data_IF_461399112444
#
_entry.id   IF_461399112444
#
_cell.length_a   1.000
_cell.length_b   1.000
_cell.length_c   1.000
_cell.angle_alpha   90.00
_cell.angle_beta   90.00
_cell.angle_gamma   90.00
#
_symmetry.space_group_name_H-M   'P 1'
#
loop_
_entity.id
_entity.type
_entity.pdbx_description
1 polymer ?
#
# COMPACT_ATOMS: atom_id res chain seq x y z
N UNK A 1 -7.97 15.37 35.61
CA UNK A 1 -6.93 14.75 34.64
C UNK A 1 -7.00 13.21 34.27
N UNK A 2 -7.31 13.31 33.35
CA UNK A 2 -7.51 11.82 32.86
C UNK A 2 -6.22 11.57 32.51
N UNK A 3 -5.78 10.45 33.21
CA UNK A 3 -3.63 10.07 32.80
C UNK A 3 -3.91 9.78 31.24
N UNK A 4 -3.68 10.44 30.49
CA UNK A 4 -3.28 9.89 28.74
C UNK A 4 -2.14 8.81 28.65
N UNK A 5 -2.43 7.26 28.73
CA UNK A 5 -1.88 6.41 28.08
C UNK A 5 -0.89 6.63 27.33
N UNK A 6 0.80 7.13 27.40
CA UNK A 6 1.65 7.54 26.59
C UNK A 6 1.79 5.67 26.43
N UNK A 7 1.59 5.30 24.87
CA UNK A 7 1.83 4.02 23.97
C UNK A 7 3.42 4.50 23.68
N UNK A 8 3.74 3.24 24.04
CA UNK A 8 5.05 3.10 23.51
C UNK A 8 5.04 2.87 22.03
N UNK A 9 5.90 2.38 21.65
CA UNK A 9 6.54 1.88 19.80
C UNK A 9 5.89 0.34 20.01
N UNK A 10 6.67 0.19 21.09
CA UNK A 10 6.42 -1.40 21.00
C UNK A 10 4.78 -1.90 21.18
N UNK A 11 3.66 -0.90 21.99
CA UNK A 11 2.47 -1.36 22.41
C UNK A 11 1.24 -1.14 20.91
N UNK A 12 2.10 0.24 20.38
CA UNK A 12 1.19 -0.15 18.65
C UNK A 12 1.72 -1.15 17.97
N UNK A 13 3.05 -1.49 18.05
CA UNK A 13 3.23 -2.46 16.88
C UNK A 13 2.62 -4.04 17.26
N UNK A 14 2.56 -4.44 18.94
CA UNK A 14 1.36 -4.92 19.57
C UNK A 14 -0.08 -5.44 18.86
N UNK A 15 -0.64 -3.80 18.96
CA UNK A 15 -2.10 -3.47 18.69
C UNK A 15 -2.14 -3.80 16.97
N UNK A 16 -0.86 -3.39 16.28
CA UNK A 16 -0.88 -3.82 14.76
C UNK A 16 -1.02 -5.05 14.84
N UNK A 17 -0.23 -6.08 15.74
CA UNK A 17 -0.05 -6.99 14.94
C UNK A 17 -0.81 -8.14 15.54
N UNK A 18 -1.67 -7.98 16.53
CA UNK A 18 -3.08 -8.12 17.08
C UNK A 18 -4.31 -8.07 15.77
N UNK A 19 -4.50 -6.81 15.26
CA UNK A 19 -5.39 -6.66 14.49
C UNK A 19 -5.22 -7.22 13.12
N UNK A 20 -3.54 -7.68 12.55
CA UNK A 20 -3.10 -8.38 11.84
C UNK A 20 -3.80 -10.01 11.46
N UNK A 21 -3.98 -10.69 13.27
CA UNK A 21 -3.65 -11.82 12.91
C UNK A 21 -5.93 -12.17 13.09
N UNK A 22 -6.34 -11.25 14.06
CA UNK A 22 -7.46 -11.36 14.50
C UNK A 22 -8.64 -10.77 13.85
N UNK A 23 -8.50 -9.40 13.13
CA UNK A 23 -9.27 -8.41 13.16
C UNK A 23 -8.70 -7.82 11.55
N UNK A 24 -8.68 -8.73 10.37
CA UNK A 24 -7.81 -8.00 8.99
C UNK A 24 -8.98 -6.49 8.54
N UNK A 25 -10.15 -6.46 8.40
CA UNK A 25 -11.11 -5.92 8.49
C UNK A 25 -10.42 -4.30 9.13
N UNK A 26 -10.17 -4.26 10.36
CA UNK A 26 -9.88 -3.45 10.95
C UNK A 26 -8.37 -2.88 10.93
N UNK A 27 -7.59 -4.08 10.42
CA UNK A 27 -6.23 -3.82 10.44
C UNK A 27 -5.60 -2.84 8.66
N UNK A 28 -7.03 -3.49 7.85
CA UNK A 28 -7.34 -2.32 6.86
C UNK A 28 -7.29 -1.02 6.93
N UNK A 29 -8.72 -1.23 7.50
CA UNK A 29 -8.74 0.36 8.22
C UNK A 29 -7.69 0.99 8.77
N UNK A 30 -6.84 0.71 9.91
CA UNK A 30 -5.70 1.47 9.72
C UNK A 30 -4.40 1.98 9.17
N UNK A 31 -4.06 1.01 8.01
CA UNK A 31 -3.50 1.46 6.81
C UNK A 31 -4.47 2.31 6.19
N UNK A 32 -5.17 2.70 5.96
CA UNK A 32 -6.22 3.79 5.14
C UNK A 32 -5.96 4.77 6.11
N UNK A 33 -6.55 5.18 7.21
CA UNK A 33 -6.27 5.87 8.10
C UNK A 33 -4.72 6.31 8.52
N UNK A 34 -3.63 6.09 8.38
CA UNK A 34 -2.42 6.05 8.71
C UNK A 34 -1.16 6.18 7.56
N UNK A 35 -1.82 5.92 6.36
CA UNK A 35 -0.78 5.83 4.95
C UNK A 35 -1.79 6.86 3.94
N UNK A 36 -0.90 7.66 3.71
CA UNK A 36 -1.25 8.87 2.55
C UNK A 36 -0.40 8.56 1.23
N UNK A 37 -0.72 7.26 0.61
CA UNK A 37 -0.14 6.96 -0.76
C UNK A 37 -0.02 8.15 -1.65
N UNK A 38 -0.34 9.04 -1.84
CA UNK A 38 -0.51 10.03 -2.61
C UNK A 38 1.27 10.85 -2.35
N UNK A 39 1.45 11.31 -0.83
CA UNK A 39 2.82 10.94 -0.57
C UNK A 39 3.99 10.20 -1.55
N UNK A 40 3.77 8.99 -1.63
CA UNK A 40 4.58 7.90 -1.93
C UNK A 40 4.99 8.43 -3.70
N UNK A 41 3.50 8.41 -4.36
CA UNK A 41 3.07 8.44 -5.62
C UNK A 41 4.36 10.04 -6.23
N UNK A 42 5.42 9.87 -6.65
CA UNK A 42 5.90 10.77 -7.79
C UNK A 42 4.83 11.71 -8.76
N UNK A 43 4.98 12.76 -8.78
CA UNK A 43 3.83 13.39 -10.06
C UNK A 43 4.33 13.00 -11.56
N UNK A 44 5.86 12.50 -11.14
CA UNK A 44 6.53 11.68 -13.16
C UNK A 44 5.11 10.71 -12.94
N UNK A 45 5.40 10.08 -12.09
CA UNK A 45 4.20 8.35 -12.00
C UNK A 45 2.66 8.65 -12.61
N UNK A 46 2.23 9.50 -11.59
CA UNK A 46 0.66 9.87 -12.02
C UNK A 46 1.15 10.49 -13.39
N UNK A 47 1.76 11.39 -13.90
CA UNK A 47 1.50 12.24 -15.52
C UNK A 47 1.49 10.74 -16.61
N UNK A 48 2.77 9.88 -16.04
CA UNK A 48 2.66 8.71 -16.87
C UNK A 48 1.93 7.69 -16.86
N UNK A 49 1.21 7.73 -15.69
CA UNK A 49 -0.49 6.59 -15.37
C UNK A 49 -1.35 7.74 -16.19
N UNK A 50 -1.26 8.79 -16.13
CA UNK A 50 -2.65 9.49 -16.91
C UNK A 50 -2.66 10.17 -18.17
N UNK A 51 -1.97 9.55 -18.46
CA UNK A 51 -0.99 10.09 -20.11
C UNK A 51 -1.79 9.46 -21.18
N UNK A 52 -2.56 10.42 -22.21
CA UNK A 52 -3.57 9.68 -23.24
C UNK A 52 -2.59 8.53 -24.06
N UNK A 53 -3.94 7.79 -23.52
CA UNK A 53 -2.59 6.00 -24.78
C UNK A 53 -3.76 5.77 -25.73
N UNK A 54 -4.88 6.58 -26.01
CA UNK A 54 -6.14 6.31 -26.92
C UNK A 54 -7.44 5.41 -26.24
N UNK A 55 -7.14 5.07 -25.08
CA UNK A 55 -8.47 3.86 -24.32
C UNK A 55 -8.29 4.66 -23.09
N UNK A 56 -9.49 4.71 -22.96
CA UNK A 56 -9.90 4.94 -21.28
C UNK A 56 -9.33 4.18 -20.07
N UNK A 57 -8.55 4.68 -19.19
CA UNK A 57 -8.21 3.71 -18.51
C UNK A 57 -9.31 3.57 -17.45
N UNK A 58 -9.67 1.98 -17.08
CA UNK A 58 -10.28 1.55 -16.60
C UNK A 58 -10.30 1.31 -15.10
N UNK A 59 -8.56 1.43 -14.54
CA UNK A 59 -8.33 1.42 -12.88
C UNK A 59 -7.63 2.09 -12.79
N UNK A 60 -8.34 2.94 -11.47
CA UNK A 60 -7.13 4.01 -10.70
C UNK A 60 -5.62 3.66 -10.23
N UNK A 61 -4.58 4.77 -10.37
CA UNK A 61 -3.44 4.57 -9.91
C UNK A 61 -3.64 3.82 -8.76
N UNK A 62 -4.50 4.45 -7.78
CA UNK A 62 -4.11 3.99 -6.51
C UNK A 62 -4.78 3.16 -6.44
N UNK A 63 -5.36 2.31 -7.20
CA UNK A 63 -6.13 1.18 -6.43
C UNK A 63 -5.29 -0.34 -7.04
N UNK A 64 -4.74 -0.07 -8.05
CA UNK A 64 -3.95 -1.05 -8.54
C UNK A 64 -2.46 -0.48 -7.68
N UNK A 65 -1.49 0.22 -6.88
CA UNK A 65 -0.63 0.65 -5.75
C UNK A 65 -0.83 -0.47 -4.90
N UNK A 66 -2.26 0.03 -4.53
CA UNK A 66 -2.95 -0.60 -2.76
C UNK A 66 -2.91 -2.26 -3.38
N UNK A 67 -3.79 -2.79 -4.41
CA UNK A 67 -3.62 -4.15 -4.83
C UNK A 67 -2.40 -4.89 -4.21
N UNK A 68 -1.04 -3.82 -5.17
CA UNK A 68 0.44 -4.93 -4.59
C UNK A 68 1.13 -4.76 -3.11
N UNK A 69 0.88 -3.58 -2.74
CA UNK A 69 1.11 -3.24 -1.21
C UNK A 69 0.21 -4.38 -0.66
N UNK A 70 -0.83 -4.78 -0.55
CA UNK A 70 -1.54 -5.43 0.34
C UNK A 70 -1.24 -7.17 -0.09
N UNK A 71 -0.62 -7.13 -1.33
CA UNK A 71 -0.40 -8.76 -2.00
C UNK A 71 1.03 -8.63 -1.05
N UNK A 72 1.81 -7.61 -0.83
CA UNK A 72 3.37 -8.10 0.00
C UNK A 72 2.97 -8.20 1.91
N UNK A 73 1.91 -7.19 1.69
CA UNK A 73 1.53 -7.31 3.47
C UNK A 73 0.87 -8.64 4.09
N UNK A 74 -0.04 -9.01 3.20
CA UNK A 74 -0.48 -10.41 3.45
C UNK A 74 0.41 -11.35 2.94
N UNK A 75 1.62 -11.54 2.08
CA UNK A 75 2.50 -12.46 1.72
C UNK A 75 1.61 -12.98 0.53
N UNK A 76 0.82 -12.70 -0.02
CA UNK A 76 -0.02 -13.65 -1.52
C UNK A 76 1.15 -13.68 -2.36
N UNK A 77 1.30 -14.92 -2.74
CA UNK A 77 2.74 -15.75 -3.28
C UNK A 77 2.54 -15.45 -4.70
N UNK A 78 0.62 -15.21 -5.49
CA UNK A 78 0.41 -15.01 -6.80
C UNK A 78 -0.59 -14.17 -6.81
N UNK A 79 -0.12 -13.35 -8.42
CA UNK A 79 -1.68 -12.55 -8.87
C UNK A 79 -2.81 -13.44 -9.12
N UNK A 80 -2.77 -14.64 -9.19
CA UNK A 80 -4.08 -15.26 -9.39
C UNK A 80 -4.53 -15.90 -7.78
N UNK A 81 -3.91 -15.68 -6.83
CA UNK A 81 -4.59 -15.65 -5.65
C UNK A 81 -4.51 -14.12 -5.23
N UNK A 82 -4.40 -13.24 -5.23
CA UNK A 82 -4.73 -12.24 -5.18
C UNK A 82 -6.05 -11.92 -6.06
N UNK A 83 -5.89 -11.91 -7.27
CA UNK A 83 -7.35 -11.79 -7.87
C UNK A 83 -8.61 -12.69 -7.28
N UNK A 84 -8.31 -13.87 -6.72
CA UNK A 84 -9.23 -14.49 -6.02
C UNK A 84 -9.90 -13.59 -4.71
N UNK A 85 -8.84 -13.55 -3.95
CA UNK A 85 -8.78 -12.23 -2.52
C UNK A 85 -9.79 -11.50 -3.17
N UNK A 86 -9.55 -10.89 -3.97
CA UNK A 86 -10.15 -9.60 -4.42
C UNK A 86 -11.66 -9.74 -4.87
N UNK A 87 -12.13 -11.05 -5.60
CA UNK A 87 -13.20 -11.19 -5.87
C UNK A 87 -13.87 -11.74 -4.89
N UNK A 88 -13.55 -12.70 -3.84
CA UNK A 88 -14.43 -13.29 -2.58
C UNK A 88 -14.32 -12.34 -1.08
N UNK A 89 -13.60 -11.58 -1.44
CA UNK A 89 -13.41 -9.85 -0.15
C UNK A 89 -13.87 -8.57 -0.83
N UNK A 90 -15.02 -8.52 -0.51
CA UNK A 90 -15.63 -7.26 -0.61
C UNK A 90 -15.12 -6.21 0.10
N UNK A 91 -14.63 -6.46 1.44
CA UNK A 91 -13.64 -5.28 2.19
C UNK A 91 -12.02 -5.42 1.46
N UNK A 92 -11.59 -6.13 1.29
CA UNK A 92 -10.10 -5.93 0.58
C UNK A 92 -10.44 -5.19 -1.21
N UNK A 93 -11.47 -6.01 -1.92
CA UNK A 93 -11.86 -5.08 -2.71
C UNK A 93 -12.30 -3.65 -2.30
N UNK A 94 -12.75 -3.06 -1.38
CA UNK A 94 -13.36 -1.51 -1.23
C UNK A 94 -11.85 -0.72 -1.25
N UNK A 95 -11.30 -1.60 -0.18
CA UNK A 95 -10.09 -0.89 0.38
C UNK A 95 -9.26 -0.69 -0.77
N UNK A 96 -9.22 -1.30 -1.81
CA UNK A 96 -8.46 -1.35 -3.07
C UNK A 96 -8.72 -0.01 -3.89
N UNK A 97 -10.22 0.21 -3.68
CA UNK A 97 -10.98 0.76 -4.79
C UNK A 97 -12.21 0.41 -5.96
N UNK A 98 -11.46 -0.71 -5.82
CA UNK A 98 -11.87 -1.51 -7.39
C UNK A 98 -13.39 -1.95 -7.15
N UNK A 99 -14.25 -0.88 -8.27
CA UNK A 99 -15.83 -1.46 -8.90
C UNK A 99 -15.82 -2.73 -9.18
N UNK A 100 -14.35 -3.33 -9.98
CA UNK A 100 -14.75 -4.29 -11.09
C UNK A 100 -13.12 -5.24 -10.68
N UNK A 101 -12.91 -6.42 -10.62
CA UNK A 101 -11.80 -6.80 -10.23
C UNK A 101 -10.86 -6.55 -11.34
N UNK A 102 -9.88 -6.34 -11.40
CA UNK A 102 -8.68 -6.61 -13.18
C UNK A 102 -8.42 -8.26 -13.00
N UNK A 103 -8.54 -8.59 -14.20
CA UNK A 103 -7.66 -9.73 -14.74
C UNK A 103 -6.38 -9.92 -14.06
N UNK A 104 -5.27 -11.03 -14.18
CA UNK A 104 -3.93 -11.17 -14.60
C UNK A 104 -3.00 -10.36 -15.70
N UNK A 105 -3.81 -10.08 -16.15
CA UNK A 105 -3.11 -9.66 -17.53
C UNK A 105 -2.93 -8.35 -17.09
N UNK A 106 -3.95 -7.29 -16.29
CA UNK A 106 -4.02 -6.24 -16.16
C UNK A 106 -3.01 -6.20 -15.01
N UNK A 107 -2.91 -6.77 -14.10
CA UNK A 107 -1.75 -6.76 -13.35
C UNK A 107 -0.20 -7.01 -13.78
N UNK A 108 -0.10 -8.01 -14.88
CA UNK A 108 1.11 -8.08 -15.21
C UNK A 108 1.57 -7.16 -16.38
N UNK A 109 0.82 -6.35 -16.84
CA UNK A 109 0.64 -5.03 -17.99
C UNK A 109 1.28 -3.85 -16.65
N UNK A 110 0.48 -3.69 -15.91
CA UNK A 110 0.71 -2.61 -15.00
C UNK A 110 2.13 -2.56 -13.91
N UNK A 111 2.52 -3.79 -13.52
CA UNK A 111 4.05 -4.25 -12.98
C UNK A 111 5.04 -3.93 -14.47
N UNK A 112 5.05 -4.14 -15.66
CA UNK A 112 5.72 -4.46 -16.42
C UNK A 112 6.10 -3.12 -17.13
N UNK A 113 4.60 -1.91 -16.98
CA UNK A 113 4.91 -1.03 -18.43
C UNK A 113 5.32 -0.04 -16.73
N UNK A 114 5.33 -0.18 -15.99
CA UNK A 114 5.12 1.29 -14.91
C UNK A 114 6.61 0.41 -13.69
N UNK A 115 7.19 -0.32 -13.99
CA UNK A 115 8.26 -0.63 -13.55
C UNK A 115 9.40 -0.04 -12.74
N UNK A 116 9.64 0.96 -13.57
CA UNK A 116 10.42 2.04 -12.84
C UNK A 116 10.07 2.98 -12.23
N UNK A 117 8.23 3.50 -12.79
CA UNK A 117 7.86 4.36 -11.69
C UNK A 117 7.38 3.45 -10.52
N UNK A 118 7.61 2.24 -10.40
CA UNK A 118 7.22 1.57 -9.00
C UNK A 118 8.54 1.51 -8.52
N UNK A 119 9.83 1.33 -8.87
CA UNK A 119 10.90 1.81 -7.89
C UNK A 119 10.75 3.33 -7.63
N UNK A 120 10.40 4.46 -8.50
CA UNK A 120 10.48 5.24 -7.72
C UNK A 120 9.42 5.57 -7.00
N UNK A 121 8.42 5.09 -6.50
CA UNK A 121 8.01 5.34 -5.33
C UNK A 121 8.28 4.49 -3.99
N UNK A 122 9.20 3.11 -4.49
CA UNK A 122 10.13 2.86 -3.05
C UNK A 122 11.21 3.66 -3.07
N UNK A 123 11.86 4.39 -3.88
CA UNK A 123 12.57 5.57 -3.33
C UNK A 123 12.14 6.50 -2.60
N UNK A 124 10.90 6.91 -3.38
CA UNK A 124 10.40 8.25 -2.59
C UNK A 124 10.29 7.95 -0.93
N UNK A 125 9.60 6.71 -0.36
CA UNK A 125 9.59 6.24 0.50
C UNK A 125 10.60 5.98 1.02
N UNK A 126 11.74 5.85 0.87
CA UNK A 126 13.20 5.96 1.57
C UNK A 126 13.05 7.62 2.32
N UNK A 127 12.75 8.32 0.99
CA UNK A 127 12.97 9.66 1.63
C UNK A 127 12.03 10.29 2.62
N UNK A 128 10.87 9.60 3.09
CA UNK A 128 9.56 9.77 3.86
C UNK A 128 10.03 8.91 5.07
N UNK A 129 10.77 7.78 4.81
CA UNK A 129 10.84 7.02 6.54
C UNK A 129 12.24 7.31 6.97
N UNK A 130 13.25 7.53 6.41
CA UNK A 130 14.79 8.33 6.95
C UNK A 130 14.49 8.63 7.82
N UNK A 131 13.58 10.29 7.66
CA UNK A 131 14.24 11.19 8.78
C UNK A 131 13.47 10.24 10.07
N UNK A 132 12.37 9.64 9.87
CA UNK A 132 11.85 8.78 11.22
C UNK A 132 12.69 8.34 11.92
N UNK A 133 13.22 6.90 10.86
CA UNK A 133 14.48 6.09 11.41
C UNK A 133 15.55 6.80 12.34
N UNK A 134 15.99 8.33 11.66
CA UNK A 134 17.00 9.09 12.69
C UNK A 134 16.33 9.08 13.98
N UNK A 135 15.33 10.07 13.48
CA UNK A 135 14.91 9.94 14.95
C UNK A 135 13.99 8.97 16.18
N UNK A 136 13.83 8.06 15.57
CA UNK A 136 13.61 6.73 16.20
C UNK A 136 14.77 6.44 17.13
N UNK A 137 16.06 6.24 16.09
CA UNK A 137 17.24 5.50 16.71
C UNK A 137 18.73 5.92 15.47
N UNK A 138 19.33 6.84 15.65
CA UNK A 138 20.08 7.47 14.62
C UNK A 138 21.08 6.80 14.72
N UNK A 139 21.73 6.21 15.81
CA UNK A 139 22.78 5.08 15.16
C UNK A 139 22.77 3.72 14.19
N UNK A 140 21.03 3.21 14.66
CA UNK A 140 20.31 1.92 13.56
C UNK A 140 19.90 2.62 12.83
N UNK A 141 19.78 3.56 12.19
CA UNK A 141 19.57 3.92 10.83
C UNK A 141 20.50 4.24 10.02
N UNK A 142 21.82 4.98 10.44
CA UNK A 142 23.18 5.03 9.57
C UNK A 142 23.52 4.29 9.29
N UNK A 143 23.57 2.91 9.28
CA UNK A 143 24.12 1.81 8.74
C UNK A 143 23.56 1.11 7.33
#
# INVERSE_FOLDING_TARGET
MIPHKQLSLADIYSDCKTFFESDKPKFLSLLENNINLDEFIPISFYHHFYASTGRPREYKLHSMLWALIIQRIFSIPTDTLLITFLKYSSELREFCGFEKVPDGSKFTRFKQDFLLDLQAVFDNLVDITEPICQQIDKDKASM
#
